data_IF_135022835916
#
_entry.id   IF_135022835916
#
_cell.length_a   1.000
_cell.length_b   1.000
_cell.length_c   1.000
_cell.angle_alpha   90.00
_cell.angle_beta   90.00
_cell.angle_gamma   90.00
#
_symmetry.space_group_name_H-M   'P 1'
#
loop_
_entity.id
_entity.type
_entity.pdbx_description
1 polymer ?
#
# COMPACT_ATOMS: atom_id res chain seq x y z
N UNK A 1 -7.96 8.76 9.40
CA UNK A 1 -7.08 7.19 9.19
C UNK A 1 -5.52 7.55 9.09
N UNK A 2 -4.89 6.87 9.72
CA UNK A 2 -3.30 6.64 9.72
C UNK A 2 -3.08 5.37 8.83
N UNK A 3 -2.36 5.29 7.79
CA UNK A 3 -2.06 4.05 7.23
C UNK A 3 -0.57 4.10 7.00
N UNK A 4 0.18 3.23 7.28
CA UNK A 4 0.86 2.15 7.07
C UNK A 4 1.43 1.56 5.74
N UNK A 5 2.44 1.72 4.80
CA UNK A 5 2.72 0.93 3.67
C UNK A 5 4.26 0.54 3.52
N UNK A 6 4.20 -0.46 3.25
CA UNK A 6 5.43 -1.72 3.17
C UNK A 6 5.29 -2.28 1.85
N UNK A 7 6.60 -2.21 1.01
CA UNK A 7 6.91 -3.23 0.48
C UNK A 7 8.01 -3.66 0.53
N UNK A 8 8.49 -5.26 1.09
CA UNK A 8 9.43 -5.92 0.98
C UNK A 8 9.58 -7.18 -0.14
N UNK A 9 11.09 -6.46 -0.52
CA UNK A 9 11.79 -7.29 -1.42
C UNK A 9 12.33 -9.05 -0.74
N UNK A 10 12.02 -10.07 -1.22
CA UNK A 10 12.67 -11.39 -1.13
C UNK A 10 14.27 -11.22 -1.35
N UNK A 11 14.81 -11.86 -0.63
CA UNK A 11 16.41 -11.47 -0.57
C UNK A 11 16.65 -12.06 -2.28
N UNK A 12 17.96 -11.61 -2.33
CA UNK A 12 18.55 -11.69 -4.04
C UNK A 12 18.77 -13.67 -3.96
N UNK A 13 19.39 -14.09 -2.75
CA UNK A 13 19.57 -15.30 -3.08
C UNK A 13 18.69 -16.59 -2.62
N UNK A 14 17.49 -15.70 -2.13
CA UNK A 14 16.03 -17.27 -2.32
C UNK A 14 15.17 -17.38 -3.13
N UNK A 15 15.81 -17.33 -4.45
CA UNK A 15 14.78 -17.82 -5.53
C UNK A 15 13.51 -17.16 -5.61
N UNK A 16 13.27 -16.42 -4.96
CA UNK A 16 11.61 -15.86 -4.36
C UNK A 16 12.00 -14.87 -5.98
N UNK A 17 11.01 -14.85 -6.48
CA UNK A 17 10.17 -14.10 -7.66
C UNK A 17 8.91 -12.79 -7.21
N UNK A 18 9.15 -12.68 -6.10
CA UNK A 18 7.55 -12.08 -5.64
C UNK A 18 8.33 -10.75 -4.34
N UNK A 19 7.67 -9.90 -4.11
CA UNK A 19 7.41 -9.04 -2.92
C UNK A 19 6.25 -9.20 -2.42
N UNK A 20 6.75 -8.92 -1.00
CA UNK A 20 5.19 -9.10 -0.37
C UNK A 20 4.94 -7.55 0.19
N UNK A 21 4.06 -7.32 0.21
CA UNK A 21 3.20 -5.85 0.58
C UNK A 21 2.33 -6.30 1.74
N UNK A 22 2.73 -5.18 2.91
CA UNK A 22 1.83 -4.98 4.18
C UNK A 22 1.30 -3.72 3.88
N UNK A 23 0.23 -3.40 4.62
CA UNK A 23 -0.81 -1.98 4.74
C UNK A 23 -1.35 -2.38 5.84
N UNK A 24 -1.06 -1.29 6.94
CA UNK A 24 -2.09 -1.19 8.07
C UNK A 24 -2.85 -0.09 8.03
N UNK A 25 -3.93 0.21 8.66
CA UNK A 25 -4.94 1.04 8.43
C UNK A 25 -5.25 1.73 10.03
N UNK A 26 -5.34 2.80 10.93
CA UNK A 26 -5.79 3.00 12.30
C UNK A 26 -6.99 2.20 12.48
N UNK A 27 -7.44 1.96 12.98
CA UNK A 27 -8.80 1.41 13.23
C UNK A 27 -9.84 2.31 14.60
N UNK A 28 -9.26 3.12 15.28
CA UNK A 28 -9.86 3.90 16.27
C UNK A 28 -8.83 5.73 15.95
N UNK A 29 -9.47 6.45 16.43
CA UNK A 29 -9.30 7.66 16.98
C UNK A 29 -8.11 7.75 17.97
N UNK A 30 -7.33 6.77 18.60
CA UNK A 30 -5.87 7.05 19.06
C UNK A 30 -5.23 6.55 18.71
N UNK A 31 -5.07 6.04 17.14
CA UNK A 31 -3.99 5.01 16.58
C UNK A 31 -3.78 3.71 17.51
N UNK A 32 -4.67 3.33 18.10
CA UNK A 32 -3.75 1.85 19.09
C UNK A 32 -3.76 0.40 18.12
N UNK A 33 -5.11 0.63 17.70
CA UNK A 33 -5.73 -1.16 16.67
C UNK A 33 -5.54 -0.46 15.25
N UNK A 34 -5.29 -1.31 14.75
CA UNK A 34 -4.90 -1.62 13.26
C UNK A 34 -5.13 -2.24 12.24
N UNK A 35 -6.27 -2.10 11.59
CA UNK A 35 -6.81 -2.92 10.15
C UNK A 35 -5.25 -3.83 9.28
N UNK A 36 -5.34 -4.92 8.82
CA UNK A 36 -4.18 -5.32 7.87
C UNK A 36 -4.39 -5.99 6.55
N UNK A 37 -3.90 -5.40 5.38
CA UNK A 37 -3.67 -6.50 4.32
C UNK A 37 -2.38 -6.65 3.99
N UNK A 38 -2.94 -7.65 3.42
CA UNK A 38 -1.12 -8.48 3.00
C UNK A 38 -1.63 -9.15 1.90
N UNK A 39 -0.81 -8.49 0.54
CA UNK A 39 -0.34 -8.82 -0.65
C UNK A 39 1.06 -9.58 -1.06
N UNK A 40 0.59 -10.53 -2.11
CA UNK A 40 2.04 -10.99 -3.16
C UNK A 40 1.79 -10.52 -4.20
N UNK A 41 2.97 -9.60 -4.46
CA UNK A 41 3.05 -8.75 -5.80
C UNK A 41 4.05 -9.49 -6.67
N UNK A 42 3.98 -10.49 -7.93
CA UNK A 42 4.64 -10.76 -8.77
C UNK A 42 6.28 -9.83 -9.26
N UNK A 43 7.52 -10.38 -9.29
CA UNK A 43 8.40 -9.33 -9.52
C UNK A 43 8.94 -10.39 -11.42
N UNK A 44 7.83 -9.64 -12.55
CA UNK A 44 8.28 -10.31 -13.87
C UNK A 44 9.79 -9.93 -13.78
N UNK A 45 10.68 -10.92 -14.44
CA UNK A 45 12.19 -11.30 -14.38
C UNK A 45 12.20 -10.41 -15.87
N UNK A 46 11.71 -9.73 -16.21
CA UNK A 46 12.10 -9.42 -17.64
C UNK A 46 12.06 -7.56 -17.79
N UNK A 47 11.72 -6.90 -16.54
CA UNK A 47 11.51 -5.77 -16.57
C UNK A 47 12.47 -4.99 -15.83
N UNK A 48 14.01 -5.35 -16.58
CA UNK A 48 14.85 -5.03 -16.04
C UNK A 48 15.81 -3.73 -16.01
N UNK A 49 14.20 -2.67 -15.87
CA UNK A 49 15.11 -0.91 -15.86
C UNK A 49 13.65 -0.32 -14.66
N UNK A 50 13.03 -0.48 -14.49
CA UNK A 50 11.89 -0.07 -13.76
C UNK A 50 11.68 -0.67 -12.69
N UNK A 51 12.01 -0.17 -11.44
CA UNK A 51 11.83 -0.93 -10.29
C UNK A 51 10.28 -0.60 -9.88
N UNK A 52 9.48 -2.42 -9.13
CA UNK A 52 8.34 -2.39 -8.98
C UNK A 52 8.12 -1.83 -7.45
N UNK A 53 8.82 -0.66 -7.13
CA UNK A 53 8.35 -0.29 -5.70
C UNK A 53 7.24 0.61 -5.54
N UNK A 54 6.24 0.81 -6.22
CA UNK A 54 4.76 0.82 -6.68
C UNK A 54 3.96 -0.22 -6.03
N UNK A 55 3.13 -0.03 -5.22
CA UNK A 55 2.16 -1.64 -4.81
C UNK A 55 0.77 -1.35 -5.94
N UNK A 56 0.95 -2.70 -6.65
CA UNK A 56 0.34 -2.87 -7.65
C UNK A 56 -1.11 -2.73 -7.05
N UNK A 57 -1.52 -3.58 -6.52
CA UNK A 57 -2.84 -3.56 -5.96
C UNK A 57 -3.56 -2.16 -4.66
N UNK A 58 -3.07 -1.18 -5.11
CA UNK A 58 -3.05 -0.45 -3.56
C UNK A 58 -4.42 0.13 -4.04
N UNK A 59 -5.16 -0.02 -5.08
CA UNK A 59 -7.09 0.61 -4.77
C UNK A 59 -7.87 -0.14 -4.26
N UNK A 60 -6.98 -1.74 -4.44
CA UNK A 60 -8.34 -3.17 -3.76
C UNK A 60 -7.99 -2.98 -2.16
N UNK A 61 -6.55 -2.79 -1.80
CA UNK A 61 -6.14 -2.27 -0.53
C UNK A 61 -6.62 -1.63 -0.02
N UNK A 62 -6.59 -0.75 -0.62
CA UNK A 62 -7.55 0.90 0.21
C UNK A 62 -8.60 0.87 0.31
N UNK A 63 -9.18 0.01 -0.93
CA UNK A 63 -11.25 -0.08 -0.72
C UNK A 63 -11.50 -0.78 0.44
N UNK A 64 -10.43 -1.75 0.95
CA UNK A 64 -10.68 -2.94 1.56
C UNK A 64 -10.84 -2.31 3.39
N UNK A 65 -9.86 -1.52 3.40
CA UNK A 65 -8.93 -0.67 4.81
C UNK A 65 -10.41 0.36 5.17
N UNK A 66 -10.54 1.32 3.90
CA UNK A 66 -11.85 2.45 4.10
C UNK A 66 -13.14 1.34 4.51
N UNK A 67 -13.47 0.73 3.79
CA UNK A 67 -15.07 -0.02 4.01
C UNK A 67 -15.01 -1.00 5.01
N UNK A 68 -13.72 -1.44 5.94
CA UNK A 68 -13.37 -1.71 7.44
C UNK A 68 -13.53 -0.53 8.45
N UNK A 69 -12.37 0.47 7.88
CA UNK A 69 -13.12 1.74 8.83
C UNK A 69 -14.35 2.24 8.73
N UNK A 70 -14.79 2.09 7.54
CA UNK A 70 -16.66 2.53 8.02
C UNK A 70 -17.67 1.62 8.71
N UNK A 71 -17.50 0.64 8.36
CA UNK A 71 -17.90 -0.50 8.74
C UNK A 71 -17.97 -0.61 10.51
N UNK A 72 -17.11 -0.45 10.91
CA UNK A 72 -16.81 0.26 12.70
C UNK A 72 -17.11 1.47 12.69
N UNK A 73 -17.25 2.66 12.26
CA UNK A 73 -17.37 4.36 12.48
C UNK A 73 -18.92 4.53 12.37
N UNK A 74 -19.30 3.85 11.49
CA UNK A 74 -20.68 4.41 10.34
C UNK A 74 -19.98 5.60 9.34
N UNK A 75 -18.96 5.90 9.28
CA UNK A 75 -18.78 6.92 7.98
C UNK A 75 -17.41 6.68 7.62
N UNK A 76 -17.10 7.02 6.65
CA UNK A 76 -15.78 7.04 5.82
C UNK A 76 -14.37 8.10 6.77
N UNK A 77 -13.93 7.52 6.25
CA UNK A 77 -12.79 8.56 6.94
C UNK A 77 -12.34 10.22 6.21
N UNK A 78 -12.49 11.02 6.99
CA UNK A 78 -12.30 11.97 6.50
C UNK A 78 -11.26 12.60 6.00
N UNK A 79 -10.16 12.34 6.52
CA UNK A 79 -8.81 12.25 6.04
C UNK A 79 -8.29 10.99 5.98
N UNK A 80 -6.60 10.84 4.99
CA UNK A 80 -6.02 9.83 5.06
C UNK A 80 -5.08 10.06 4.97
N UNK A 81 -3.32 10.10 5.96
CA UNK A 81 -2.35 10.07 6.28
C UNK A 81 -1.46 9.09 6.19
N UNK A 82 -0.92 8.76 4.99
CA UNK A 82 0.29 7.86 4.56
C UNK A 82 1.66 8.07 4.82
N UNK A 83 1.85 7.27 5.71
CA UNK A 83 3.30 6.57 5.47
C UNK A 83 3.64 5.52 4.79
N UNK A 84 4.96 5.51 3.84
CA UNK A 84 4.92 5.21 2.80
C UNK A 84 6.63 4.64 2.96
N UNK A 85 7.03 3.44 3.30
CA UNK A 85 8.22 3.00 3.41
C UNK A 85 8.98 2.87 2.39
N UNK A 86 10.61 2.91 2.57
CA UNK A 86 11.62 2.02 1.30
C UNK A 86 11.18 2.45 0.13
N UNK A 87 10.94 3.75 -0.07
CA UNK A 87 11.28 4.58 -1.43
C UNK A 87 12.23 5.13 -1.83
N UNK A 88 12.76 5.14 -2.64
CA UNK A 88 14.44 5.67 -2.81
C UNK A 88 14.12 6.79 -3.35
N UNK A 89 14.77 7.90 -3.58
CA UNK A 89 14.80 9.28 -3.40
C UNK A 89 14.69 9.53 -5.52
N UNK A 90 15.04 8.33 -5.93
CA UNK A 90 14.59 8.59 -7.84
C UNK A 90 13.46 7.85 -8.45
N UNK A 91 12.78 7.07 -7.31
CA UNK A 91 11.58 6.42 -7.70
C UNK A 91 10.60 7.23 -6.61
N UNK A 92 10.27 8.01 -5.96
CA UNK A 92 9.20 8.97 -5.11
C UNK A 92 8.18 9.14 -5.65
N UNK A 93 8.94 10.19 -7.00
CA UNK A 93 7.83 10.98 -7.87
C UNK A 93 6.92 10.08 -8.50
N UNK A 94 7.52 8.84 -9.32
CA UNK A 94 6.99 8.08 -10.48
C UNK A 94 6.00 6.86 -9.39
N UNK A 95 6.54 6.39 -7.92
CA UNK A 95 5.45 5.53 -7.25
C UNK A 95 4.44 6.79 -6.15
N UNK A 96 4.86 7.61 -5.98
CA UNK A 96 3.71 8.34 -5.37
C UNK A 96 2.83 8.67 -6.34
N UNK A 97 2.94 9.11 -7.58
CA UNK A 97 1.92 9.47 -8.85
C UNK A 97 0.88 8.28 -8.89
N UNK A 98 1.60 6.80 -9.36
CA UNK A 98 0.62 5.65 -9.22
C UNK A 98 -0.22 5.39 -8.46
N UNK A 99 0.42 5.32 -7.14
CA UNK A 99 0.13 4.60 -5.64
C UNK A 99 -1.32 6.04 -5.97
N UNK A 100 -1.13 7.52 -5.53
CA UNK A 100 -2.11 8.51 -5.56
C UNK A 100 -3.27 8.48 -6.19
N UNK A 101 -2.85 8.03 -7.37
CA UNK A 101 -3.68 7.83 -8.51
C UNK A 101 -4.50 6.61 -8.54
N UNK A 102 -4.15 5.51 -8.37
CA UNK A 102 -4.79 4.16 -7.69
C UNK A 102 -5.73 4.48 -6.18
N UNK A 103 -5.37 5.11 -5.37
CA UNK A 103 -6.11 6.02 -3.88
C UNK A 103 -7.34 6.80 -4.74
N UNK A 104 -7.10 7.67 -5.53
CA UNK A 104 -8.22 8.97 -5.87
C UNK A 104 -9.13 8.14 -6.44
N UNK A 105 -8.98 6.95 -7.36
CA UNK A 105 -9.23 6.20 -7.92
C UNK A 105 -10.67 5.56 -7.28
N UNK A 106 -10.63 5.40 -5.88
CA UNK A 106 -11.39 5.05 -5.39
C UNK A 106 -13.10 5.18 -5.30
N UNK A 107 -13.59 6.27 -6.41
CA UNK A 107 -13.95 7.07 -6.41
C UNK A 107 -15.14 6.37 -7.21
N UNK A 108 -16.18 5.33 -6.88
CA UNK A 108 -17.02 4.50 -7.77
C UNK A 108 -18.06 3.67 -6.88
#
# INVERSE_FOLDING_TARGET
>A
MYVGVDLSHGAPSSGRKFSTVAVVASADDIPNRYFKEIYVQERLAEARRQSREYVVDMKQIMTSLISQYEKCHGYPPLAIVIYRDGISNSEFDSVFEKELMAIRGYHG
#
